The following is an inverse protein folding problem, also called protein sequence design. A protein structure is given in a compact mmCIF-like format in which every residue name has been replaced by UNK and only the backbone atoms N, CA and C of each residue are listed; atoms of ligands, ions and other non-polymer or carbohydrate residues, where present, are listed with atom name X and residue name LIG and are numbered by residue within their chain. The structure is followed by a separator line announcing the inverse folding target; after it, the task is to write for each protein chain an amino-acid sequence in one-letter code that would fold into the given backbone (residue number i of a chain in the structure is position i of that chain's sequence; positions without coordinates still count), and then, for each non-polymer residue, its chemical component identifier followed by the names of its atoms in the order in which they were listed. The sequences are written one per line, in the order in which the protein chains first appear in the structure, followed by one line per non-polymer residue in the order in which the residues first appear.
data_IF_764712949350
#
_entry.id   IF_764712949350
#
_cell.length_a   1.000
_cell.length_b   1.000
_cell.length_c   1.000
_cell.angle_alpha   90.00
_cell.angle_beta   90.00
_cell.angle_gamma   90.00
#
_symmetry.space_group_name_H-M   'P 1'
#
loop_
_entity.id
_entity.type
_entity.pdbx_description
1 polymer ?
#
# COMPACT_ATOMS: atom_id res chain seq x y z
N UNK A 1 9.26 -1.10 -19.33
CA UNK A 1 8.94 -2.67 -18.94
C UNK A 1 7.32 -3.13 -19.04
N UNK A 2 7.17 -3.97 -20.02
CA UNK A 2 5.88 -4.55 -19.97
C UNK A 2 5.37 -4.89 -18.08
N UNK A 3 3.90 -4.57 -18.14
CA UNK A 3 3.27 -5.24 -16.64
C UNK A 3 3.59 -6.55 -16.75
N UNK A 4 3.75 -7.18 -17.16
CA UNK A 4 3.28 -8.45 -17.12
C UNK A 4 4.63 -9.59 -16.86
N UNK A 5 6.14 -8.72 -16.77
CA UNK A 5 7.04 -8.32 -16.34
C UNK A 5 7.36 -8.55 -14.62
N UNK A 6 7.10 -7.12 -14.37
CA UNK A 6 6.51 -6.51 -12.87
C UNK A 6 6.20 -7.94 -12.05
N UNK A 7 5.50 -9.22 -12.24
CA UNK A 7 5.02 -9.83 -11.67
C UNK A 7 5.98 -11.32 -10.99
N UNK A 8 7.01 -10.87 -12.12
CA UNK A 8 8.39 -12.39 -11.97
C UNK A 8 9.68 -11.65 -11.76
N UNK A 9 9.36 -10.30 -11.18
CA UNK A 9 10.86 -9.26 -10.61
C UNK A 9 11.08 -9.83 -9.82
N UNK A 10 12.68 -10.28 -9.05
CA UNK A 10 13.22 -10.29 -8.45
C UNK A 10 13.11 -9.17 -6.96
N UNK A 11 12.89 -7.79 -7.34
CA UNK A 11 11.89 -6.44 -6.76
C UNK A 11 10.80 -6.94 -6.27
N UNK A 12 10.28 -6.73 -4.89
CA UNK A 12 9.24 -6.86 -4.23
C UNK A 12 8.21 -5.69 -4.36
N UNK A 13 8.79 -4.38 -4.56
CA UNK A 13 8.27 -3.73 -5.34
C UNK A 13 7.46 -3.74 -6.85
N UNK A 14 8.42 -4.23 -7.43
CA UNK A 14 7.66 -4.36 -8.91
C UNK A 14 6.35 -5.86 -8.71
N UNK A 15 6.68 -6.43 -7.81
CA UNK A 15 5.30 -7.56 -7.74
C UNK A 15 4.15 -6.56 -6.84
N UNK A 16 4.71 -5.78 -6.10
CA UNK A 16 3.63 -4.99 -5.44
C UNK A 16 3.04 -4.38 -6.67
N UNK A 17 3.54 -3.56 -7.03
CA UNK A 17 2.85 -2.63 -8.34
C UNK A 17 2.35 -3.64 -9.26
N UNK A 18 2.45 -4.72 -9.63
CA UNK A 18 1.95 -5.28 -10.32
C UNK A 18 0.41 -5.70 -9.94
N UNK A 19 0.33 -5.90 -8.74
CA UNK A 19 -0.90 -6.58 -8.11
C UNK A 19 -1.75 -5.21 -7.47
N UNK A 20 -1.09 -3.85 -7.37
CA UNK A 20 -1.80 -3.19 -6.41
C UNK A 20 -1.48 -1.65 -6.93
N UNK A 21 -0.59 -1.39 -7.81
CA UNK A 21 -0.07 -0.28 -8.31
C UNK A 21 -0.70 1.11 -9.24
N UNK A 22 -2.30 0.64 -9.17
CA UNK A 22 -2.85 1.43 -10.41
C UNK A 22 -3.78 2.71 -9.70
N UNK A 23 -4.21 3.36 -9.64
CA UNK A 23 -4.61 4.54 -9.03
C UNK A 23 -6.17 4.17 -8.58
N UNK A 24 -6.94 3.60 -9.41
CA UNK A 24 -7.97 3.30 -8.37
C UNK A 24 -8.27 2.02 -7.28
N UNK A 25 -6.95 1.27 -7.37
CA UNK A 25 -6.93 -0.27 -6.44
C UNK A 25 -6.55 0.58 -5.27
N UNK A 26 -5.62 1.50 -5.36
CA UNK A 26 -5.15 1.94 -3.79
C UNK A 26 -6.41 3.12 -3.61
N UNK A 27 -7.19 3.50 -4.40
CA UNK A 27 -8.49 4.57 -3.48
C UNK A 27 -9.70 3.24 -3.39
N UNK A 28 -9.41 2.00 -3.44
CA UNK A 28 -10.59 0.91 -3.01
C UNK A 28 -9.90 0.53 -1.70
N UNK A 29 -9.00 0.19 -1.69
CA UNK A 29 -7.80 -0.46 -0.39
C UNK A 29 -7.85 1.13 0.80
N UNK A 30 -8.03 2.14 -0.07
CA UNK A 30 -8.31 2.82 1.22
C UNK A 30 -9.83 3.30 1.61
N UNK A 31 -10.98 2.81 0.84
CA UNK A 31 -12.11 2.99 1.26
C UNK A 31 -12.62 1.93 2.14
N UNK A 32 -12.11 0.47 1.62
CA UNK A 32 -12.17 -0.45 2.60
C UNK A 32 -11.46 -0.76 3.60
N UNK A 33 -10.05 0.23 4.06
CA UNK A 33 -9.58 0.46 5.39
C UNK A 33 -10.56 1.33 6.61
N UNK A 34 -11.29 2.27 5.74
CA UNK A 34 -12.47 3.27 6.32
C UNK A 34 -13.53 2.17 6.58
N UNK A 35 -13.89 1.12 6.24
CA UNK A 35 -15.02 0.43 6.47
C UNK A 35 -16.22 0.22 5.30
N UNK A 36 -15.76 0.57 4.00
CA UNK A 36 -16.42 0.07 3.38
C UNK A 36 -15.99 -1.09 2.42
N UNK A 37 -17.73 -2.07 2.43
CA UNK A 37 -17.87 -3.29 2.18
C UNK A 37 -18.61 -3.47 1.46
N UNK A 38 -19.70 -2.88 0.62
CA UNK A 38 -20.33 -2.56 -0.20
C UNK A 38 -19.95 -2.28 -1.55
N UNK A 39 -20.04 -2.91 -2.75
CA UNK A 39 -19.80 -2.57 -3.96
C UNK A 39 -20.88 -1.58 -4.48
N UNK A 40 -21.84 -1.08 -4.15
CA UNK A 40 -22.71 0.12 -3.81
C UNK A 40 -21.79 1.53 -3.62
N UNK A 41 -21.04 1.37 -2.27
CA UNK A 41 -20.61 2.44 -1.30
C UNK A 41 -19.30 2.77 -2.30
N UNK A 42 -18.55 1.47 -2.95
CA UNK A 42 -17.51 1.51 -3.57
C UNK A 42 -17.57 2.70 -4.77
N UNK A 43 -19.02 2.07 -5.50
CA UNK A 43 -19.21 2.85 -6.74
C UNK A 43 -19.44 4.10 -6.27
N UNK A 44 -20.36 4.78 -5.18
CA UNK A 44 -20.60 6.14 -5.00
C UNK A 44 -19.03 7.26 -4.48
N UNK A 45 -18.64 6.42 -3.62
CA UNK A 45 -17.71 7.04 -3.36
C UNK A 45 -16.02 7.48 -4.24
N UNK A 46 -15.86 5.99 -4.90
CA UNK A 46 -15.22 6.21 -6.20
C UNK A 46 -16.10 6.86 -7.78
N UNK A 47 -16.63 6.76 -7.87
CA UNK A 47 -17.27 7.21 -9.40
C UNK A 47 -17.04 6.54 -10.83
N UNK A 48 -16.72 5.14 -10.58
CA UNK A 48 -15.75 4.16 -11.44
C UNK A 48 -17.04 3.57 -12.16
N UNK A 49 -17.06 3.42 -13.56
CA UNK A 49 -18.04 2.86 -14.01
C UNK A 49 -17.86 1.65 -13.35
N UNK A 50 -19.35 0.82 -13.32
CA UNK A 50 -19.31 -0.32 -12.62
C UNK A 50 -18.75 -1.49 -13.23
N UNK A 51 -18.43 -1.62 -14.56
CA UNK A 51 -17.77 -2.64 -15.23
C UNK A 51 -16.17 -3.06 -15.07
N UNK A 52 -15.39 -1.49 -14.54
CA UNK A 52 -14.58 -1.19 -14.57
C UNK A 52 -14.19 -1.67 -12.47
N UNK A 53 -15.19 -1.22 -12.32
CA UNK A 53 -14.87 -1.23 -10.69
C UNK A 53 -15.09 -3.43 -10.33
N UNK A 54 -15.81 -3.61 -10.97
CA UNK A 54 -16.72 -4.88 -10.90
C UNK A 54 -14.98 -5.95 -10.94
N UNK A 55 -14.49 -5.25 -12.41
CA UNK A 55 -13.26 -5.86 -12.64
C UNK A 55 -11.55 -6.02 -11.61
N UNK A 56 -12.18 -4.42 -11.28
CA UNK A 56 -10.96 -4.16 -9.55
C UNK A 56 -11.06 -4.81 -8.20
N UNK A 57 -12.42 -5.38 -8.42
CA UNK A 57 -13.05 -6.01 -6.86
C UNK A 57 -12.69 -7.72 -7.10
N UNK A 58 -13.37 -8.18 -8.32
CA UNK A 58 -13.10 -8.81 -8.70
C UNK A 58 -11.46 -9.91 -8.43
N UNK A 59 -10.18 -9.05 -9.44
CA UNK A 59 -8.64 -8.98 -9.25
C UNK A 59 -8.55 -9.11 -7.71
N UNK A 60 -8.82 -7.97 -6.98
CA UNK A 60 -8.32 -7.91 -5.36
C UNK A 60 -9.02 -9.14 -5.00
N UNK A 61 -10.01 -9.77 -5.54
CA UNK A 61 -10.60 -11.22 -4.08
C UNK A 61 -9.52 -12.49 -5.03
N UNK A 62 -9.62 -12.22 -6.11
CA UNK A 62 -8.41 -13.86 -7.09
C UNK A 62 -7.17 -13.52 -6.36
N UNK A 63 -6.46 -12.36 -5.99
CA UNK A 63 -4.84 -12.19 -5.12
C UNK A 63 -4.88 -12.67 -3.45
N UNK A 64 -6.33 -12.18 -3.03
CA UNK A 64 -6.55 -12.86 -1.77
C UNK A 64 -6.24 -11.66 -1.06
N UNK A 65 -6.36 -10.26 -1.09
CA UNK A 65 -6.75 -8.76 -0.90
C UNK A 65 -7.77 -8.74 -0.01
N UNK A 66 -9.27 -8.90 -0.84
CA UNK A 66 -10.46 -9.16 -0.26
C UNK A 66 -11.11 -10.54 -0.35
N UNK A 67 -12.12 -11.42 -0.08
CA UNK A 67 -13.07 -12.49 0.80
C UNK A 67 -14.27 -11.58 0.23
N UNK A 68 -15.04 -12.67 -0.18
CA UNK A 68 -16.48 -12.31 -0.12
C UNK A 68 -17.47 -13.18 0.80
N UNK A 69 -17.88 -12.22 1.69
CA UNK A 69 -18.83 -12.31 2.24
C UNK A 69 -20.38 -12.35 2.50
N UNK A 70 -21.32 -13.05 2.36
CA UNK A 70 -22.84 -12.65 2.69
C UNK A 70 -23.50 -11.52 3.64
N UNK A 71 -23.76 -10.42 3.45
CA UNK A 71 -24.38 -9.75 4.16
C UNK A 71 -25.28 -10.18 5.78
N UNK A 72 -24.94 -9.71 6.48
CA UNK A 72 -25.92 -9.91 7.80
C UNK A 72 -27.13 -9.87 7.12
N UNK A 73 -27.80 -9.42 6.08
CA UNK A 73 -29.06 -9.35 6.07
C UNK A 73 -29.58 -10.56 5.18
N UNK A 74 -28.28 -10.98 4.31
CA UNK A 74 -28.90 -12.63 3.52
C UNK A 74 -29.15 -12.06 2.17
N UNK A 75 -29.06 -10.56 1.84
CA UNK A 75 -29.44 -10.55 0.08
C UNK A 75 -28.75 -9.62 -0.52
N UNK A 76 -27.08 -9.58 -0.25
CA UNK A 76 -26.14 -9.05 -1.12
C UNK A 76 -24.38 -9.26 -0.25
N UNK A 77 -23.94 -9.35 -1.35
CA UNK A 77 -21.92 -10.15 -0.93
C UNK A 77 -21.35 -8.22 -0.19
N UNK A 78 -21.10 -8.69 0.33
CA UNK A 78 -19.77 -7.43 0.84
C UNK A 78 -18.27 -7.99 0.79
N UNK A 79 -17.39 -7.04 0.21
CA UNK A 79 -16.01 -7.44 0.22
C UNK A 79 -15.31 -6.91 1.91
N UNK A 80 -14.55 -8.15 2.12
CA UNK A 80 -14.22 -7.68 3.40
C UNK A 80 -12.68 -8.18 3.08
N UNK A 81 -12.06 -7.13 3.83
CA UNK A 81 -9.99 -7.49 3.97
C UNK A 81 -9.96 -8.53 4.57
N UNK A 82 -8.96 -9.55 3.54
CA UNK A 82 -8.07 -10.87 4.58
C UNK A 82 -7.17 -10.06 5.25
N UNK A 83 -6.65 -10.50 5.76
CA UNK A 83 -5.60 -10.56 6.59
C UNK A 83 -4.54 -9.84 5.66
N UNK A 84 -3.86 -10.62 4.89
CA UNK A 84 -3.11 -9.90 3.61
C UNK A 84 -3.37 -8.39 3.29
N UNK A 85 -4.97 -8.38 3.12
CA UNK A 85 -5.24 -6.89 2.00
C UNK A 85 -5.50 -5.65 3.76
N UNK A 86 -5.42 -6.10 4.90
CA UNK A 86 -5.48 -5.52 5.87
C UNK A 86 -4.41 -4.87 6.69
N UNK A 87 -2.58 -6.21 6.04
CA UNK A 87 -1.33 -5.33 6.06
C UNK A 87 -1.29 -4.35 5.31
N UNK A 88 -2.08 -3.93 4.16
CA UNK A 88 -1.68 -3.15 3.16
C UNK A 88 -1.99 -1.53 4.33
N UNK A 89 -2.67 -1.55 5.10
CA UNK A 89 -2.55 -0.01 5.88
C UNK A 89 -1.35 0.51 6.08
N UNK A 90 0.19 0.00 6.46
CA UNK A 90 0.99 0.69 6.56
C UNK A 90 1.94 1.19 5.29
N UNK A 91 1.43 0.89 4.47
CA UNK A 91 1.49 1.30 2.91
C UNK A 91 0.75 2.57 2.63
N UNK A 92 -0.34 2.55 2.69
CA UNK A 92 -1.42 3.69 3.16
C UNK A 92 -0.72 4.35 3.96
N UNK A 93 -0.79 4.11 4.65
CA UNK A 93 -0.32 5.22 5.83
C UNK A 93 1.21 6.40 5.78
N UNK A 94 2.21 5.34 4.83
CA UNK A 94 3.21 5.81 4.25
C UNK A 94 3.24 7.02 2.82
N UNK A 95 2.51 6.39 2.58
CA UNK A 95 1.74 7.12 1.38
C UNK A 95 0.87 8.48 1.54
N UNK A 96 0.17 8.21 2.59
CA UNK A 96 -0.56 9.82 3.01
C UNK A 96 0.43 10.32 3.62
N UNK A 97 1.59 10.10 4.48
CA UNK A 97 2.54 10.86 4.90
C UNK A 97 3.23 11.64 4.05
N UNK A 98 3.94 10.86 3.04
CA UNK A 98 4.46 11.59 1.88
C UNK A 98 3.33 12.42 1.41
N UNK A 99 1.88 12.19 0.85
CA UNK A 99 1.21 13.35 0.32
C UNK A 99 1.19 14.96 1.10
N UNK A 100 0.90 14.34 2.46
CA UNK A 100 0.86 15.45 3.79
C UNK A 100 2.03 16.49 3.65
N UNK A 101 3.15 16.07 3.45
CA UNK A 101 4.27 16.50 3.78
C UNK A 101 4.82 17.27 2.44
N UNK A 102 3.96 16.57 1.13
CA UNK A 102 4.69 17.27 0.43
C UNK A 102 3.47 17.89 -1.13
N UNK A 103 2.68 17.19 -0.80
CA UNK A 103 1.58 18.08 -1.77
C UNK A 103 -0.06 18.81 -1.34
N UNK A 104 0.59 19.38 -0.08
CA UNK A 104 -0.54 20.43 0.31
C UNK A 104 -0.08 21.27 1.76
N UNK A 105 -0.52 22.63 1.50
CA UNK A 105 -0.11 23.92 2.09
C UNK A 105 -0.52 23.81 3.62
N UNK A 106 0.17 24.54 3.88
CA UNK A 106 0.31 25.07 5.37
C UNK A 106 -1.25 24.91 5.83
N UNK A 107 -2.19 25.96 5.05
CA UNK A 107 -3.44 26.32 5.09
C UNK A 107 -4.63 25.35 4.62
N UNK A 108 -4.16 24.37 3.75
CA UNK A 108 -5.47 23.90 3.35
C UNK A 108 -5.90 22.48 3.87
N UNK A 109 -6.99 22.31 4.48
CA UNK A 109 -7.48 21.20 4.80
C UNK A 109 -6.83 20.07 4.92
N UNK A 110 -6.65 19.20 5.13
CA UNK A 110 -6.27 17.85 5.03
C UNK A 110 -6.90 16.36 5.68
N UNK A 111 -7.68 15.38 5.76
CA UNK A 111 -8.14 14.19 6.62
C UNK A 111 -6.66 14.00 7.15
N UNK A 112 -6.88 13.78 8.46
CA UNK A 112 -5.41 13.25 9.52
C UNK A 112 -6.21 11.80 10.02
N UNK A 113 -5.21 11.03 10.25
CA UNK A 113 -5.47 9.52 10.89
C UNK A 113 -5.04 9.87 12.34
N UNK A 114 -6.12 9.47 13.41
CA UNK A 114 -5.85 9.47 14.61
C UNK A 114 -5.90 8.00 15.36
N UNK A 115 -5.68 7.64 16.14
CA UNK A 115 -5.94 6.02 17.18
C UNK A 115 -7.01 6.63 17.28
N UNK A 116 -7.90 4.99 17.27
CA UNK A 116 -9.74 5.38 17.75
C UNK A 116 -9.50 5.55 18.94
N UNK A 117 -8.87 4.64 19.80
CA UNK A 117 -8.86 4.74 21.60
C UNK A 117 -8.27 5.93 21.93
N UNK A 118 -7.49 6.67 21.61
CA UNK A 118 -6.79 7.65 22.21
C UNK A 118 -7.23 8.88 22.09
N UNK A 119 -7.61 9.45 20.42
CA UNK A 119 -7.72 10.44 19.70
C UNK A 119 -6.52 11.25 18.97
N UNK A 120 -5.15 10.69 19.29
CA UNK A 120 -4.25 11.21 19.14
C UNK A 120 -3.57 10.80 17.79
N UNK A 121 -2.69 11.51 17.24
CA UNK A 121 -1.57 11.45 15.98
C UNK A 121 -0.90 10.20 16.56
N UNK A 122 -1.11 8.82 15.38
CA UNK A 122 0.14 8.02 15.48
C UNK A 122 1.27 8.53 15.42
N UNK A 123 2.52 7.46 15.40
CA UNK A 123 3.68 8.41 15.27
C UNK A 123 4.07 8.07 13.89
N UNK A 124 4.85 8.69 12.95
CA UNK A 124 5.43 8.57 11.37
C UNK A 124 5.98 7.38 11.24
N UNK A 125 5.10 6.72 9.98
CA UNK A 125 5.76 5.50 9.50
C UNK A 125 7.48 6.09 9.30
N UNK A 126 8.54 5.31 9.83
CA UNK A 126 9.74 5.16 9.63
C UNK A 126 10.53 3.98 9.37
N UNK A 127 11.71 4.04 8.46
CA UNK A 127 12.60 2.80 8.87
C UNK A 127 13.57 3.17 10.13
N UNK A 128 13.46 1.84 10.80
CA UNK A 128 14.56 1.85 11.97
C UNK A 128 15.39 1.06 11.83
N UNK A 129 16.85 1.17 12.05
CA UNK A 129 18.05 0.29 12.74
C UNK A 129 17.92 -0.40 13.93
N UNK A 130 18.63 -1.97 13.91
CA UNK A 130 18.41 -2.57 15.20
C UNK A 130 18.46 -1.74 16.45
N UNK A 131 19.19 -0.71 16.25
CA UNK A 131 19.92 0.01 17.47
C UNK A 131 18.69 0.60 18.06
N UNK A 132 17.87 1.40 17.13
CA UNK A 132 16.96 2.07 16.97
C UNK A 132 16.93 3.34 16.60
N UNK A 133 17.92 3.86 15.62
CA UNK A 133 18.16 4.89 14.84
C UNK A 133 17.00 4.82 13.75
N UNK A 134 16.92 6.10 13.15
CA UNK A 134 16.12 5.80 12.20
C UNK A 134 16.82 6.42 10.43
N UNK A 135 16.34 5.29 9.53
CA UNK A 135 17.27 5.29 8.70
C UNK A 135 16.92 5.96 7.72
N UNK A 136 17.87 7.07 7.19
CA UNK A 136 17.26 7.87 5.88
C UNK A 136 17.65 7.03 4.33
N UNK A 137 17.01 7.61 3.58
CA UNK A 137 17.77 7.06 1.93
C UNK A 137 18.72 7.04 1.56
N UNK A 138 20.00 7.64 2.12
CA UNK A 138 21.45 7.04 2.16
C UNK A 138 21.85 6.00 3.09
N UNK A 139 21.58 5.79 3.92
CA UNK A 139 21.47 4.41 5.09
C UNK A 139 21.14 3.32 4.62
N UNK A 140 20.36 3.11 3.36
CA UNK A 140 19.87 2.01 2.82
C UNK A 140 20.43 1.42 1.59
N UNK A 141 21.15 0.29 1.57
CA UNK A 141 21.80 -0.29 0.97
C UNK A 141 20.63 -1.82 -0.06
N UNK A 142 20.07 -2.10 -1.11
CA UNK A 142 19.62 -2.60 -1.74
C UNK A 142 20.57 -4.46 -1.93
N UNK A 143 20.09 -4.94 -0.91
CA UNK A 143 21.19 -6.27 -1.11
C UNK A 143 20.01 -7.46 -2.18
N UNK A 144 20.26 -8.59 -3.05
CA UNK A 144 19.55 -9.76 -3.62
C UNK A 144 20.00 -10.98 -2.80
N UNK A 145 18.73 -11.69 -1.85
CA UNK A 145 18.97 -12.66 -1.35
C UNK A 145 17.86 -13.82 -1.42
N UNK A 146 17.65 -14.77 -1.55
CA UNK A 146 16.64 -16.14 -1.18
C UNK A 146 15.69 -15.32 -0.49
N UNK A 147 13.93 -15.49 -0.31
CA UNK A 147 13.08 -15.01 0.36
C UNK A 147 13.35 -15.37 1.83
N UNK A 148 14.07 -16.71 1.81
CA UNK A 148 14.14 -17.66 3.46
C UNK A 148 15.52 -17.51 3.73
N UNK A 149 16.19 -17.06 3.12
CA UNK A 149 18.08 -17.11 3.18
C UNK A 149 18.45 -15.80 4.66
N UNK A 150 18.96 -16.01 5.35
CA UNK A 150 19.63 -14.99 5.80
C UNK A 150 20.18 -13.72 5.56
N UNK A 151 20.14 -12.56 5.61
CA UNK A 151 20.77 -11.36 5.09
C UNK A 151 22.56 -11.74 5.15
N UNK A 152 23.09 -12.55 5.79
CA UNK A 152 23.93 -12.12 5.66
C UNK A 152 25.14 -12.92 4.81
N UNK A 153 23.73 -13.89 4.36
CA UNK A 153 24.52 -14.73 2.56
C UNK A 153 24.43 -13.73 1.31
N UNK A 154 23.41 -12.56 1.52
CA UNK A 154 23.08 -11.69 0.82
C UNK A 154 24.19 -10.70 -0.02
N UNK A 155 24.36 -10.77 -1.76
CA UNK A 155 24.78 -10.42 -2.25
C UNK A 155 24.13 -8.72 -2.82
N UNK A 156 25.04 -7.96 -2.70
CA UNK A 156 24.71 -5.99 -2.96
C UNK A 156 24.11 -6.18 -4.46
N UNK A 157 23.03 -5.39 -4.61
CA UNK A 157 22.54 -5.29 -6.04
C UNK A 157 23.13 -3.78 -6.90
N UNK A 158 23.65 -4.21 -7.93
CA UNK A 158 24.38 -2.90 -8.62
C UNK A 158 23.32 -2.06 -8.99
N UNK A 159 22.97 -1.12 -7.89
CA UNK A 159 22.28 -0.15 -8.21
C UNK A 159 23.21 1.04 -8.45
N UNK A 160 22.93 1.76 -9.91
CA UNK A 160 24.00 3.08 -10.22
C UNK A 160 24.23 3.66 -9.46
N UNK A 161 25.21 4.21 -9.36
CA UNK A 161 25.67 5.58 -8.23
C UNK A 161 25.01 6.68 -8.57
N UNK A 162 24.46 7.20 -7.54
CA UNK A 162 24.01 8.59 -7.77
C UNK A 162 25.43 9.26 -7.30
N UNK A 163 25.02 10.27 -8.63
CA UNK A 163 26.08 10.87 -8.66
C UNK A 163 26.19 12.00 -7.14
N UNK A 164 27.04 11.84 -6.65
CA UNK A 164 26.71 12.83 -5.55
C UNK A 164 27.19 14.31 -6.46
N UNK A 165 26.27 15.36 -5.90
CA UNK A 165 26.00 16.65 -6.23
C UNK A 165 26.87 16.95 -5.76
N UNK A 166 27.91 17.48 -5.78
CA UNK A 166 28.72 18.26 -5.20
C UNK A 166 28.58 19.63 -5.05
N UNK A 167 28.77 20.12 -3.36
CA UNK A 167 28.70 21.62 -2.88
C UNK A 167 28.22 22.38 -3.70
#
# INVERSE_FOLDING_TARGET
MKRRELGRSACPIDRSLHEVGDTWTLQILRDAMHGVTRFTDFSNHIGLATNVLSARLQKLVAVGIFEIQESALGNSHEYVLTEKGRDFHTVLAALRQWGQKHLFDDDELVNRVVDARTGRQPRPVTLTADDGRELSADDILIVQSRASAPIESATPVDTPRRHRSGA
#
